data_IF_367154457885
#
_entry.id   IF_367154457885
#
_cell.length_a   1.000
_cell.length_b   1.000
_cell.length_c   1.000
_cell.angle_alpha   90.00
_cell.angle_beta   90.00
_cell.angle_gamma   90.00
#
_symmetry.space_group_name_H-M   'P 1'
#
loop_
_entity.id
_entity.type
_entity.pdbx_description
1 polymer ?
#
# COMPACT_ATOMS: atom_id res chain seq x y z
N UNK A 1 -5.40 3.65 12.96
CA UNK A 1 -4.23 3.25 12.12
C UNK A 1 -3.53 2.57 12.08
N UNK A 2 -2.80 1.55 13.14
CA UNK A 2 -2.34 0.65 13.10
C UNK A 2 -2.71 -0.61 12.26
N UNK A 3 -4.19 -1.05 13.07
CA UNK A 3 -5.23 -1.55 12.41
C UNK A 3 -5.41 -1.26 11.02
N UNK A 4 -5.35 -0.35 10.44
CA UNK A 4 -5.65 -0.04 8.61
C UNK A 4 -4.45 -0.51 8.16
N UNK A 5 -2.98 -0.41 8.91
CA UNK A 5 -2.19 -0.58 8.02
C UNK A 5 -1.69 -2.59 8.43
N UNK A 6 -1.71 -2.76 9.26
CA UNK A 6 -2.10 -4.23 9.46
C UNK A 6 -2.54 -4.57 8.64
N UNK A 7 -3.79 -4.53 8.54
CA UNK A 7 -5.07 -4.91 7.33
C UNK A 7 -4.58 -4.82 5.86
N UNK A 8 -4.15 -3.53 5.50
CA UNK A 8 -3.51 -3.35 4.40
C UNK A 8 -2.32 -4.36 4.14
N UNK A 9 -1.68 -4.59 4.53
CA UNK A 9 -0.20 -5.75 4.95
C UNK A 9 -0.72 -6.99 4.69
N UNK A 10 -1.70 -7.31 5.41
CA UNK A 10 -2.44 -8.58 5.55
C UNK A 10 -2.96 -8.71 4.10
N UNK A 11 -3.76 -7.95 3.37
CA UNK A 11 -4.50 -7.71 1.63
C UNK A 11 -3.35 -8.20 0.89
N UNK A 12 -2.49 -7.18 0.81
CA UNK A 12 -1.01 -7.21 0.14
C UNK A 12 -0.36 -8.47 -0.32
N UNK A 13 0.04 -9.10 0.93
CA UNK A 13 0.73 -10.14 1.26
C UNK A 13 0.32 -11.07 2.35
N UNK A 14 -0.70 -12.07 1.91
CA UNK A 14 -1.79 -12.91 2.76
C UNK A 14 -0.21 -14.54 3.45
N UNK A 15 0.25 -14.81 2.10
CA UNK A 15 1.35 -15.78 2.49
C UNK A 15 2.61 -15.06 3.63
N UNK A 16 2.44 -13.79 3.79
CA UNK A 16 3.38 -13.28 4.66
C UNK A 16 4.90 -13.09 3.84
N UNK A 17 5.25 -12.92 2.52
CA UNK A 17 6.21 -13.65 1.79
C UNK A 17 7.16 -12.58 1.66
N UNK A 18 6.37 -11.19 1.41
CA UNK A 18 7.28 -10.10 0.75
C UNK A 18 7.78 -9.20 2.46
N UNK A 19 9.46 -9.32 2.67
CA UNK A 19 9.91 -8.63 4.04
C UNK A 19 9.97 -7.11 3.71
N UNK A 20 9.33 -6.38 2.45
CA UNK A 20 9.82 -4.93 2.44
C UNK A 20 8.37 -4.66 3.21
N UNK A 21 6.88 -5.37 3.08
CA UNK A 21 5.68 -5.11 3.95
C UNK A 21 5.91 -5.99 4.87
N UNK A 22 6.73 -6.60 5.81
CA UNK A 22 7.21 -6.65 7.05
C UNK A 22 7.87 -6.06 7.24
N UNK A 23 8.84 -5.28 6.65
CA UNK A 23 9.50 -3.89 7.50
C UNK A 23 8.45 -2.24 7.22
N UNK A 24 7.85 -2.80 6.58
CA UNK A 24 6.80 -1.32 6.47
C UNK A 24 5.57 -1.67 7.94
N UNK A 25 5.22 -2.70 8.07
CA UNK A 25 4.40 -2.88 9.39
C UNK A 25 5.52 -2.65 10.52
N UNK A 26 6.40 -2.94 10.63
CA UNK A 26 7.56 -2.61 11.83
C UNK A 26 7.46 -1.55 12.17
N UNK A 27 8.35 -0.38 10.86
CA UNK A 27 7.92 0.92 11.29
C UNK A 27 6.90 2.08 11.92
N UNK A 28 5.23 1.12 11.45
CA UNK A 28 4.16 1.85 12.34
C UNK A 28 3.77 0.86 13.48
N UNK A 29 3.95 0.30 13.76
CA UNK A 29 4.58 -0.53 15.15
C UNK A 29 4.95 0.32 16.06
N UNK A 30 6.60 0.84 15.68
CA UNK A 30 7.25 1.57 16.46
C UNK A 30 6.97 2.88 16.67
N UNK A 31 6.60 3.78 15.55
CA UNK A 31 6.25 5.08 15.61
C UNK A 31 5.23 5.52 16.26
N UNK A 32 5.07 6.65 17.22
CA UNK A 32 3.83 6.99 18.36
C UNK A 32 3.65 8.34 17.48
N UNK A 33 3.70 8.37 16.15
CA UNK A 33 3.48 9.71 15.32
C UNK A 33 2.26 9.82 14.33
N UNK A 34 1.73 10.95 13.96
CA UNK A 34 0.23 10.54 13.70
C UNK A 34 0.66 10.88 12.30
N UNK A 35 0.38 9.84 11.56
CA UNK A 35 -0.17 9.23 10.53
C UNK A 35 -0.52 10.59 9.29
N UNK A 36 -1.34 11.89 10.10
CA UNK A 36 -1.22 12.39 9.00
C UNK A 36 0.10 13.25 8.12
N UNK A 37 0.64 12.56 8.56
CA UNK A 37 2.18 13.05 7.58
C UNK A 37 2.19 12.27 6.14
N UNK A 38 1.11 11.59 6.15
CA UNK A 38 0.84 11.18 4.37
C UNK A 38 0.00 11.34 3.38
N UNK A 39 -0.55 12.61 4.58
CA UNK A 39 -2.01 13.55 3.94
C UNK A 39 -1.74 14.51 2.59
N UNK A 40 -0.40 15.20 2.59
CA UNK A 40 -0.19 16.38 1.45
C UNK A 40 0.51 16.06 0.58
N UNK A 41 1.37 14.83 0.59
CA UNK A 41 2.19 15.56 -0.72
C UNK A 41 3.03 13.46 0.08
N UNK A 42 3.06 12.59 -1.11
CA UNK A 42 3.99 11.08 -0.76
C UNK A 42 3.17 10.67 -0.35
N UNK A 43 3.04 9.44 -1.45
CA UNK A 43 3.47 8.01 -1.51
C UNK A 43 5.14 8.31 -1.99
N UNK A 44 5.34 9.31 -2.63
CA UNK A 44 6.83 9.52 -3.31
C UNK A 44 8.32 9.65 -2.48
N UNK A 45 7.79 10.40 -1.12
CA UNK A 45 8.99 9.60 -0.44
C UNK A 45 9.31 8.71 0.84
N UNK A 46 8.43 8.06 0.65
CA UNK A 46 8.69 6.83 1.89
C UNK A 46 9.03 5.98 0.02
N UNK A 47 8.71 5.82 -1.15
CA UNK A 47 8.83 5.15 -2.41
C UNK A 47 10.68 5.60 -2.56
N UNK A 48 11.32 6.66 -2.17
CA UNK A 48 12.37 6.95 -1.96
C UNK A 48 13.44 6.30 -1.12
N UNK A 49 12.54 6.27 0.26
CA UNK A 49 13.45 5.24 1.60
C UNK A 49 13.31 3.82 1.39
N UNK A 50 12.32 2.93 0.37
CA UNK A 50 12.06 1.56 0.80
C UNK A 50 12.25 0.46 -0.31
N UNK A 51 12.49 1.63 -1.83
CA UNK A 51 12.59 0.69 -3.16
C UNK A 51 13.54 0.10 -3.01
N UNK A 52 14.04 -1.39 -3.22
CA UNK A 52 14.93 -2.19 -3.57
C UNK A 52 15.80 -1.41 -5.21
N UNK A 53 16.71 -0.68 -5.26
CA UNK A 53 17.68 -0.40 -6.84
C UNK A 53 17.71 -1.36 -8.08
N UNK A 54 16.90 -0.98 -8.90
CA UNK A 54 17.59 -0.96 -10.18
C UNK A 54 17.84 0.10 -10.67
N UNK A 55 18.83 -0.09 -12.01
CA UNK A 55 19.29 0.66 -12.32
C UNK A 55 19.59 2.34 -11.72
N UNK A 56 20.16 2.11 -10.49
CA UNK A 56 20.14 3.75 -9.31
C UNK A 56 18.94 4.22 -8.93
N UNK A 57 17.70 3.84 -9.84
CA UNK A 57 16.72 4.62 -9.43
C UNK A 57 15.47 3.79 -8.47
N UNK A 58 15.09 3.94 -7.27
CA UNK A 58 14.23 3.28 -6.41
C UNK A 58 13.05 3.34 -7.31
N UNK A 59 12.73 2.09 -7.92
CA UNK A 59 11.57 1.73 -8.18
C UNK A 59 10.56 1.74 -7.35
N UNK A 60 9.45 2.01 -6.89
CA UNK A 60 8.58 1.77 -5.83
C UNK A 60 8.18 -0.02 -6.12
N UNK A 61 8.42 -0.85 -4.82
CA UNK A 61 7.34 -2.04 -5.07
C UNK A 61 6.37 -1.87 -4.91
N UNK A 62 5.58 -2.56 -5.91
CA UNK A 62 3.65 -2.31 -6.36
C UNK A 62 3.08 -2.63 -5.48
N UNK A 63 3.55 -3.80 -4.29
CA UNK A 63 3.01 -4.40 -3.30
C UNK A 63 2.99 -3.79 -1.98
N UNK A 64 3.86 -3.01 -2.11
CA UNK A 64 4.66 -1.76 -1.42
C UNK A 64 3.24 -0.73 -1.83
N UNK A 65 3.72 -0.10 -2.47
CA UNK A 65 2.58 1.07 -3.38
C UNK A 65 0.96 0.92 -3.23
N UNK A 66 0.77 -0.44 -3.17
CA UNK A 66 -0.84 -0.99 -2.84
C UNK A 66 -1.12 -0.80 -1.02
N UNK A 67 -0.06 -1.14 -0.43
CA UNK A 67 -0.29 -1.25 0.46
C UNK A 67 -0.34 -0.11 1.31
N UNK A 68 0.63 0.99 1.32
CA UNK A 68 0.25 2.14 1.23
C UNK A 68 -1.25 2.84 1.11
N UNK A 69 -1.79 2.79 -0.11
CA UNK A 69 -2.75 3.35 -0.99
C UNK A 69 -3.98 2.30 0.06
N UNK A 70 -3.88 1.10 0.10
CA UNK A 70 -5.25 0.52 1.72
C UNK A 70 -5.49 0.86 2.58
N UNK A 71 -3.93 1.50 3.00
CA UNK A 71 -3.82 2.27 4.70
C UNK A 71 -4.33 3.11 4.46
N UNK A 72 -4.19 4.05 3.47
CA UNK A 72 -4.75 5.27 3.48
C UNK A 72 -6.06 5.23 3.38
N UNK A 73 -6.89 4.64 2.00
CA UNK A 73 -7.80 4.00 1.77
C UNK A 73 -9.14 3.66 3.19
N UNK A 74 -8.44 3.04 3.94
CA UNK A 74 -9.14 2.32 5.40
C UNK A 74 -8.99 3.56 6.65
N UNK A 75 -7.98 3.95 6.53
CA UNK A 75 -8.16 5.11 7.06
C UNK A 75 -9.09 6.60 7.42
N UNK A 76 -9.68 6.51 6.13
CA UNK A 76 -10.40 7.43 5.61
C UNK A 76 -12.16 6.68 5.64
N UNK A 77 -12.11 5.49 5.77
CA UNK A 77 -13.18 5.00 5.57
C UNK A 77 -12.78 3.43 6.59
N UNK A 78 -12.82 3.94 7.77
CA UNK A 78 -12.28 2.74 8.98
C UNK A 78 -13.79 1.32 8.85
N UNK A 79 -14.92 1.28 8.05
CA UNK A 79 -15.76 0.33 7.35
C UNK A 79 -15.19 -0.57 6.88
N UNK A 80 -14.49 -0.17 5.65
CA UNK A 80 -13.64 -1.23 4.92
C UNK A 80 -12.79 -2.30 5.15
N UNK A 81 -12.90 -2.19 6.73
CA UNK A 81 -11.71 -3.24 7.36
C UNK A 81 -12.56 -4.93 7.12
N UNK A 82 -13.83 -4.67 7.12
CA UNK A 82 -14.81 -6.45 6.52
C UNK A 82 -15.34 -6.52 5.57
N UNK A 83 -14.79 -5.68 4.62
CA UNK A 83 -14.98 -5.52 2.91
C UNK A 83 -14.09 -6.72 2.15
N UNK A 84 -14.45 -6.98 1.29
CA UNK A 84 -13.73 -8.33 0.49
C UNK A 84 -12.21 -7.46 -0.15
N UNK A 85 -11.52 -8.32 0.07
CA UNK A 85 -9.81 -8.38 -0.31
C UNK A 85 -9.44 -7.45 -1.72
N UNK A 86 -9.80 -7.98 -2.37
CA UNK A 86 -10.51 -7.93 -3.73
C UNK A 86 -10.90 -6.49 -4.22
N UNK A 87 -12.01 -6.29 -3.62
CA UNK A 87 -12.93 -4.89 -3.80
C UNK A 87 -11.93 -4.16 -2.70
N UNK A 88 -11.32 -4.17 -1.98
CA UNK A 88 -10.70 -3.39 -1.14
C UNK A 88 -9.18 -2.76 -1.85
N UNK A 89 -8.84 -4.14 -2.44
CA UNK A 89 -7.80 -3.18 -3.26
C UNK A 89 -8.01 -2.04 -4.79
N UNK A 90 -9.05 -2.84 -5.42
CA UNK A 90 -9.06 -1.83 -6.30
C UNK A 90 -9.81 -0.54 -6.14
N UNK A 91 -10.63 -0.42 -5.15
CA UNK A 91 -11.33 1.02 -4.31
C UNK A 91 -10.00 1.60 -3.72
N UNK A 92 -8.72 1.18 -3.11
CA UNK A 92 -7.29 1.72 -2.74
C UNK A 92 -7.00 2.30 -4.06
N UNK A 93 -6.65 1.42 -5.11
CA UNK A 93 -5.72 1.91 -6.29
C UNK A 93 -6.78 2.76 -7.56
N UNK A 94 -8.11 2.78 -7.25
CA UNK A 94 -9.30 3.84 -7.51
C UNK A 94 -8.70 5.21 -6.95
N UNK A 95 -8.66 5.35 -5.17
CA UNK A 95 -8.74 6.51 -4.83
C UNK A 95 -7.42 7.15 -4.98
N UNK A 96 -6.36 6.61 -4.99
CA UNK A 96 -5.14 6.64 -5.05
C UNK A 96 -4.45 7.21 -6.46
N UNK A 97 -4.85 6.21 -7.29
CA UNK A 97 -4.56 6.86 -9.12
C UNK A 97 -5.37 7.31 -10.11
N UNK A 98 -6.39 7.35 -9.33
CA UNK A 98 -7.56 7.15 -10.70
C UNK A 98 -8.03 6.49 -11.44
N UNK A 99 -7.47 7.24 -12.88
CA UNK A 99 -7.30 6.26 -14.19
C UNK A 99 -5.97 6.03 -14.44
N UNK A 100 -5.05 6.72 -14.25
CA UNK A 100 -3.82 6.99 -14.41
C UNK A 100 -3.35 6.06 -13.55
N UNK A 101 -3.03 4.47 -13.73
CA UNK A 101 -2.75 3.67 -12.69
C UNK A 101 -1.33 3.10 -13.13
N UNK A 102 0.19 3.18 -12.31
CA UNK A 102 0.93 2.79 -12.91
C UNK A 102 1.07 1.35 -13.62
N UNK A 103 1.90 1.06 -14.71
CA UNK A 103 1.44 0.00 -15.14
C UNK A 103 2.01 -1.48 -13.83
N UNK A 104 3.18 -1.05 -13.71
CA UNK A 104 3.72 -2.29 -12.67
C UNK A 104 2.63 -2.70 -11.60
N UNK A 105 1.91 -1.33 -10.85
CA UNK A 105 0.86 -1.97 -10.11
C UNK A 105 -0.17 -2.24 -10.96
N UNK A 106 -0.84 -2.07 -12.16
CA UNK A 106 -2.17 -2.89 -12.64
C UNK A 106 -1.15 -4.22 -13.24
N UNK A 107 -0.28 -4.75 -13.42
CA UNK A 107 0.57 -5.87 -13.34
C UNK A 107 0.26 -6.87 -12.21
N UNK A 108 1.01 -5.79 -11.42
CA UNK A 108 0.68 -6.32 -9.56
C UNK A 108 -0.46 -6.97 -9.72
N UNK A 109 -1.83 -6.09 -9.93
CA UNK A 109 -3.29 -6.40 -9.80
C UNK A 109 -3.82 -7.07 -10.18
N UNK A 110 -3.53 -7.29 -11.66
CA UNK A 110 -3.98 -8.63 -12.36
C UNK A 110 -3.02 -10.11 -11.81
N UNK A 111 -2.23 -9.74 -11.15
CA UNK A 111 -1.38 -11.05 -10.68
C UNK A 111 -2.32 -11.75 -9.54
N UNK A 112 -2.35 -10.33 -8.41
CA UNK A 112 -3.64 -11.00 -7.47
C UNK A 112 -4.90 -10.74 -7.86
N UNK A 113 -5.15 -11.26 -8.67
CA UNK A 113 -6.82 -11.56 -9.21
C UNK A 113 -7.75 -10.29 -9.15
N UNK A 114 -7.26 -9.11 -9.10
CA UNK A 114 -8.09 -7.88 -8.92
C UNK A 114 -7.49 -6.91 -10.32
N UNK A 115 -9.02 -6.52 -10.90
CA UNK A 115 -9.29 -5.96 -12.17
C UNK A 115 -9.37 -4.80 -11.74
N UNK A 116 -8.17 -3.80 -12.53
CA UNK A 116 -8.05 -2.33 -11.98
C UNK A 116 -8.57 -1.25 -12.65
#
# INVERSE_FOLDING_TARGET
>A
MFEAVQRAVEICDPDAHSEALADFLQRYEDRDEPVTALGDSRGREFFETAGGLQDGVALPDPALTMAAAVATYLAYRRDGLDDDDADVLRLAARAEFGADIPPDVADWLTVAGVEP
#
